data_IF_939886621933
#
_entry.id   IF_939886621933
#
_cell.length_a   1.000
_cell.length_b   1.000
_cell.length_c   1.000
_cell.angle_alpha   90.00
_cell.angle_beta   90.00
_cell.angle_gamma   90.00
#
_symmetry.space_group_name_H-M   'P 1'
#
loop_
_entity.id
_entity.type
_entity.pdbx_description
1 polymer ?
#
# COMPACT_ATOMS: atom_id res chain seq x y z
N UNK A 1 37.90 10.36 -18.21
CA UNK A 1 37.51 9.48 -17.40
C UNK A 1 36.55 10.56 -16.25
N UNK A 2 35.89 10.64 -16.01
CA UNK A 2 35.55 12.08 -14.82
C UNK A 2 35.22 10.52 -13.80
N UNK A 3 36.22 10.89 -12.66
CA UNK A 3 36.29 10.08 -11.58
C UNK A 3 35.03 10.26 -10.39
N UNK A 4 34.67 9.33 -10.37
CA UNK A 4 32.99 9.98 -9.28
C UNK A 4 32.96 8.10 -8.87
N UNK A 5 33.06 8.72 -7.30
CA UNK A 5 32.75 7.60 -6.37
C UNK A 5 31.71 7.76 -4.96
N UNK A 6 31.29 7.13 -4.69
CA UNK A 6 30.16 7.05 -3.67
C UNK A 6 29.71 5.58 -2.98
N UNK A 7 28.11 6.06 -2.57
CA UNK A 7 27.77 4.81 -2.59
C UNK A 7 26.13 5.15 -2.06
N UNK A 8 25.78 3.89 -2.55
CA UNK A 8 23.98 4.14 -2.67
C UNK A 8 23.62 3.28 -1.46
N UNK A 9 22.73 3.37 -0.98
CA UNK A 9 21.68 3.25 -0.50
C UNK A 9 20.55 2.19 -0.61
N UNK A 10 20.78 0.31 -0.85
CA UNK A 10 20.17 -0.41 -1.21
C UNK A 10 19.82 -1.44 -0.28
N UNK A 11 18.77 -2.08 -0.15
CA UNK A 11 17.13 -1.32 -0.70
C UNK A 11 16.70 0.14 0.06
N UNK A 12 16.12 1.47 -0.47
CA UNK A 12 15.92 2.51 0.15
C UNK A 12 15.27 2.33 1.70
N UNK A 13 16.30 2.97 2.25
CA UNK A 13 15.28 3.48 3.65
C UNK A 13 13.90 3.85 3.54
N UNK A 14 13.45 2.91 4.69
CA UNK A 14 11.59 3.70 4.69
C UNK A 14 11.48 4.61 6.22
N UNK A 15 10.73 5.11 6.12
CA UNK A 15 10.87 6.52 6.98
C UNK A 15 10.20 5.90 8.28
N UNK A 16 9.98 4.78 8.65
CA UNK A 16 9.61 4.40 9.75
C UNK A 16 10.35 3.10 10.32
N UNK A 17 10.90 1.73 9.43
CA UNK A 17 11.40 1.31 10.06
C UNK A 17 13.09 1.73 10.72
N UNK A 18 13.93 2.26 9.58
CA UNK A 18 14.89 3.00 9.45
C UNK A 18 15.34 3.72 10.27
N UNK A 19 14.01 5.30 10.66
CA UNK A 19 14.19 6.00 11.13
C UNK A 19 15.08 6.02 12.49
N UNK A 20 14.86 5.31 13.54
CA UNK A 20 15.34 5.49 14.64
C UNK A 20 17.25 5.48 14.25
N UNK A 21 17.11 3.99 13.49
CA UNK A 21 19.08 3.92 13.22
C UNK A 21 19.23 5.05 12.08
N UNK A 22 18.49 5.71 11.01
CA UNK A 22 18.87 6.75 10.79
C UNK A 22 19.28 8.04 11.60
N UNK A 23 18.45 8.02 12.69
CA UNK A 23 18.90 9.07 13.59
C UNK A 23 20.06 8.80 14.27
N UNK A 24 20.39 7.83 14.78
CA UNK A 24 21.82 7.22 15.20
C UNK A 24 22.81 7.72 14.62
N UNK A 25 22.91 7.38 13.31
CA UNK A 25 23.69 7.53 11.82
C UNK A 25 23.84 9.21 11.61
N UNK A 26 22.87 10.23 11.30
CA UNK A 26 23.09 11.25 11.63
C UNK A 26 23.70 12.20 12.75
N UNK A 27 23.65 11.15 14.07
CA UNK A 27 24.33 11.95 15.46
C UNK A 27 25.65 11.90 15.35
N UNK A 28 25.67 10.67 15.06
CA UNK A 28 27.04 9.80 14.53
C UNK A 28 28.32 10.72 13.54
N UNK A 29 27.75 11.00 12.55
CA UNK A 29 27.88 12.33 11.12
C UNK A 29 28.10 13.65 11.76
N UNK A 30 27.06 14.37 12.54
CA UNK A 30 27.40 15.51 13.21
C UNK A 30 28.18 15.16 14.28
N UNK A 31 28.66 14.37 14.90
CA UNK A 31 29.22 14.33 16.15
C UNK A 31 31.23 13.96 15.35
N UNK A 32 31.18 13.22 14.29
CA UNK A 32 32.74 13.21 13.81
C UNK A 32 33.02 14.35 12.91
N UNK A 33 31.92 15.42 12.68
CA UNK A 33 32.31 16.47 11.96
C UNK A 33 32.14 17.94 12.73
N UNK A 34 32.10 17.88 13.63
CA UNK A 34 31.58 18.43 15.01
C UNK A 34 32.83 19.50 14.81
N UNK A 35 32.75 21.22 14.43
CA UNK A 35 33.75 21.98 14.00
C UNK A 35 34.89 22.08 13.02
N UNK A 36 34.18 21.24 12.12
CA UNK A 36 34.66 21.23 10.60
C UNK A 36 34.25 22.46 9.89
N UNK A 37 34.63 23.27 9.56
CA UNK A 37 34.38 24.68 8.75
C UNK A 37 33.68 24.21 7.19
N UNK A 38 33.54 23.29 6.98
CA UNK A 38 33.06 22.73 5.52
C UNK A 38 31.94 21.82 5.82
N UNK A 39 31.60 21.90 7.10
CA UNK A 39 30.47 20.86 7.46
C UNK A 39 29.04 22.10 7.93
N UNK A 40 28.38 22.12 7.24
CA UNK A 40 27.22 22.77 7.36
C UNK A 40 25.96 22.10 7.89
N UNK A 41 25.14 22.45 8.76
CA UNK A 41 23.59 21.57 9.07
C UNK A 41 22.54 22.55 8.38
N UNK A 42 22.15 22.34 7.79
CA UNK A 42 20.91 23.06 7.05
C UNK A 42 19.63 22.83 7.72
N UNK A 43 18.30 22.93 7.32
CA UNK A 43 17.05 22.86 7.62
C UNK A 43 16.21 21.77 7.72
N UNK A 44 16.97 20.81 7.21
CA UNK A 44 16.68 19.97 6.45
C UNK A 44 17.40 18.30 6.27
N UNK A 45 18.79 19.01 5.88
CA UNK A 45 20.12 18.04 5.44
C UNK A 45 21.06 18.66 5.87
N UNK A 46 21.97 17.78 5.93
CA UNK A 46 23.46 17.94 6.19
C UNK A 46 24.02 18.59 4.96
N UNK A 47 24.97 19.42 4.40
CA UNK A 47 25.79 19.32 3.49
C UNK A 47 27.37 19.62 4.10
N UNK A 48 28.33 19.33 2.81
CA UNK A 48 29.30 19.32 2.96
C UNK A 48 29.47 20.09 1.93
N UNK A 49 30.67 21.01 1.98
CA UNK A 49 30.71 22.61 1.18
C UNK A 49 31.45 22.36 0.06
N UNK A 50 32.35 20.87 -0.19
CA UNK A 50 33.64 20.93 -0.63
C UNK A 50 32.98 19.60 -1.73
N UNK A 51 33.28 19.75 -2.79
CA UNK A 51 32.90 19.17 -4.11
C UNK A 51 31.36 19.35 -4.93
N UNK A 52 30.82 18.79 -5.83
CA UNK A 52 29.54 18.90 -5.91
C UNK A 52 28.42 17.83 -5.23
N UNK A 53 27.50 18.62 -4.40
CA UNK A 53 26.20 18.23 -4.02
C UNK A 53 26.30 16.80 -3.03
N UNK A 54 27.01 16.75 -1.93
CA UNK A 54 27.50 15.78 -0.67
C UNK A 54 26.69 16.36 0.17
N UNK A 55 25.08 15.79 -0.11
CA UNK A 55 24.05 15.60 0.95
C UNK A 55 23.51 14.69 1.83
N UNK A 56 22.79 14.64 2.75
CA UNK A 56 22.50 13.48 4.09
C UNK A 56 21.27 14.65 4.61
N UNK A 57 20.10 13.79 3.98
CA UNK A 57 19.13 14.11 4.62
C UNK A 57 18.76 14.00 5.93
N UNK A 58 18.08 14.86 6.71
CA UNK A 58 16.94 13.90 8.41
C UNK A 58 15.91 13.23 7.83
N UNK A 59 15.62 13.07 6.99
CA UNK A 59 14.61 11.92 6.47
C UNK A 59 15.36 11.17 5.84
N UNK A 60 15.47 9.66 6.29
CA UNK A 60 15.90 8.65 5.57
C UNK A 60 15.72 8.12 4.39
N UNK A 61 14.49 7.64 4.33
CA UNK A 61 13.88 7.80 3.37
C UNK A 61 13.34 7.82 1.89
N UNK A 62 14.13 9.38 2.12
CA UNK A 62 14.59 10.42 1.09
C UNK A 62 15.65 9.97 0.28
N UNK A 63 16.67 9.15 1.36
CA UNK A 63 18.30 9.36 0.96
C UNK A 63 18.47 8.05 -0.21
N UNK A 64 18.79 8.33 -1.17
CA UNK A 64 19.62 7.22 -2.04
C UNK A 64 20.71 7.00 -2.61
N UNK A 65 21.71 8.23 -2.53
CA UNK A 65 23.34 8.19 -2.98
C UNK A 65 23.77 9.25 -1.87
N UNK A 66 25.36 9.17 -1.72
CA UNK A 66 26.12 9.63 -1.30
C UNK A 66 27.22 9.87 -2.43
N UNK A 67 27.52 10.20 -2.92
CA UNK A 67 28.44 10.58 -4.09
C UNK A 67 28.65 11.74 -4.72
N UNK A 68 30.02 12.09 -5.24
CA UNK A 68 30.75 13.12 -5.67
C UNK A 68 31.66 12.88 -6.62
N UNK A 69 32.07 14.17 -7.63
CA UNK A 69 33.22 13.63 -8.38
C UNK A 69 34.19 14.05 -7.80
N UNK A 70 35.90 13.89 -7.25
CA UNK A 70 36.37 13.95 -6.27
C UNK A 70 36.91 15.51 -7.79
N UNK A 71 37.62 16.40 -7.02
CA UNK A 71 38.29 17.38 -7.53
C UNK A 71 40.05 17.18 -7.19
N UNK A 72 40.99 17.55 -7.93
CA UNK A 72 42.63 17.09 -7.45
C UNK A 72 42.73 17.45 -5.85
N UNK A 73 42.11 17.88 -4.94
CA UNK A 73 41.98 17.91 -3.84
C UNK A 73 41.56 16.86 -3.10
N UNK A 74 42.01 16.43 -1.87
CA UNK A 74 42.06 14.77 -0.84
C UNK A 74 41.03 14.82 -0.57
N UNK A 75 40.44 15.91 0.03
CA UNK A 75 39.62 16.25 1.36
C UNK A 75 38.04 15.63 1.10
N UNK A 76 37.20 15.45 -0.50
CA UNK A 76 36.27 15.06 -0.76
C UNK A 76 36.21 13.73 -0.81
N UNK A 77 36.76 12.93 -1.50
CA UNK A 77 37.98 11.23 -1.08
C UNK A 77 37.51 10.65 0.42
N UNK A 78 37.90 11.68 1.16
CA UNK A 78 38.20 11.35 2.77
C UNK A 78 36.32 11.36 3.13
N UNK A 79 36.00 12.43 2.73
CA UNK A 79 34.29 12.83 3.05
C UNK A 79 33.50 11.20 2.72
N UNK A 80 33.71 11.08 1.50
CA UNK A 80 33.18 9.96 1.01
C UNK A 80 33.91 8.62 1.50
N UNK A 81 34.99 8.62 1.72
CA UNK A 81 35.43 7.41 2.76
C UNK A 81 34.73 7.10 4.16
N UNK A 82 34.88 8.35 4.72
CA UNK A 82 34.03 8.31 6.17
C UNK A 82 32.72 8.13 6.72
N UNK A 83 32.14 9.10 5.81
CA UNK A 83 30.01 8.73 5.62
C UNK A 83 30.05 7.30 5.63
N UNK A 84 30.77 6.99 4.36
CA UNK A 84 30.86 5.42 3.70
C UNK A 84 31.12 4.56 5.02
N UNK A 85 32.03 4.32 5.76
CA UNK A 85 32.40 3.43 6.72
C UNK A 85 31.46 4.08 8.18
N UNK A 86 30.98 4.74 8.53
CA UNK A 86 29.94 5.45 9.40
C UNK A 86 28.68 4.63 8.85
N UNK A 87 28.42 4.79 7.53
CA UNK A 87 26.63 4.28 6.90
C UNK A 87 27.14 2.70 7.10
N UNK A 88 27.88 1.84 6.98
CA UNK A 88 28.32 0.64 6.88
C UNK A 88 28.72 -0.07 8.04
N UNK A 89 28.73 0.41 8.98
CA UNK A 89 28.56 0.49 10.55
C UNK A 89 27.22 0.30 10.57
N UNK A 90 26.14 1.37 10.33
CA UNK A 90 24.42 0.85 10.69
C UNK A 90 24.11 0.19 9.61
N UNK A 91 24.09 0.55 8.17
CA UNK A 91 23.25 -0.49 7.28
C UNK A 91 23.96 -1.52 6.61
N UNK A 92 25.21 -2.18 6.84
CA UNK A 92 25.88 -3.04 6.47
C UNK A 92 26.17 -3.30 5.11
N UNK A 93 25.52 -4.36 4.89
CA UNK A 93 25.46 -4.77 3.18
C UNK A 93 24.29 -3.81 2.53
N UNK A 94 23.74 -2.99 3.18
CA UNK A 94 22.77 -2.21 1.99
C UNK A 94 23.47 -0.55 1.82
N UNK A 95 24.72 -0.89 2.63
CA UNK A 95 25.59 0.17 1.75
C UNK A 95 26.37 -0.16 0.33
N UNK A 96 25.91 0.29 -0.73
CA UNK A 96 26.45 -0.33 -1.84
C UNK A 96 27.42 1.11 -2.36
N UNK A 97 28.94 0.45 -1.79
CA UNK A 97 29.98 1.79 -2.83
C UNK A 97 29.98 1.37 -4.03
N UNK A 98 30.72 1.88 -5.06
CA UNK A 98 31.19 2.21 -6.15
C UNK A 98 32.13 3.22 -6.59
N UNK A 99 32.54 2.75 -7.81
CA UNK A 99 33.76 3.90 -8.39
C UNK A 99 33.57 3.49 -9.60
N UNK A 100 33.82 4.81 -10.48
CA UNK A 100 33.25 5.16 -12.19
C UNK A 100 34.98 4.54 -12.73
N UNK A 101 36.37 4.74 -11.78
CA UNK A 101 37.40 3.97 -12.07
C UNK A 101 37.33 2.48 -12.64
N UNK A 102 36.65 2.22 -11.62
CA UNK A 102 36.74 -0.10 -11.74
C UNK A 102 35.63 0.04 -12.58
N UNK A 103 35.16 0.84 -13.30
CA UNK A 103 34.42 0.42 -14.32
C UNK A 103 32.85 0.11 -13.47
N UNK A 104 32.42 0.60 -12.35
CA UNK A 104 31.08 0.65 -11.50
C UNK A 104 30.50 1.57 -11.77
N UNK A 105 28.89 1.72 -11.71
CA UNK A 105 28.45 2.70 -11.26
C UNK A 105 27.19 2.67 -10.66
N UNK A 106 26.99 3.73 -9.70
CA UNK A 106 25.69 3.85 -8.83
C UNK A 106 24.67 2.90 -9.33
N UNK A 107 24.02 2.60 -8.29
CA UNK A 107 22.39 1.40 -8.43
C UNK A 107 21.44 2.50 -8.65
N UNK A 108 20.92 3.18 -8.56
CA UNK A 108 19.94 4.60 -8.83
C UNK A 108 20.60 5.17 -10.50
N UNK A 109 19.77 5.77 -11.02
CA UNK A 109 19.62 6.61 -11.89
C UNK A 109 19.73 7.86 -11.80
N UNK A 110 20.51 8.48 -12.45
CA UNK A 110 20.66 9.67 -12.37
C UNK A 110 19.53 11.20 -12.21
N UNK A 111 18.37 10.46 -13.12
CA UNK A 111 17.20 11.17 -12.72
C UNK A 111 16.58 10.54 -11.29
N UNK A 112 16.73 9.48 -10.56
CA UNK A 112 15.99 9.01 -9.88
C UNK A 112 16.86 9.74 -8.43
N UNK A 113 18.01 9.97 -8.10
CA UNK A 113 19.18 10.45 -7.17
C UNK A 113 18.74 11.98 -7.65
N UNK A 114 18.20 12.67 -8.61
CA UNK A 114 18.21 14.33 -8.57
C UNK A 114 16.76 14.67 -8.22
N UNK A 115 15.64 13.46 -8.39
CA UNK A 115 14.45 13.63 -7.47
C UNK A 115 14.57 13.61 -6.53
N UNK A 116 15.09 12.44 -5.93
CA UNK A 116 15.29 12.50 -4.27
C UNK A 116 15.76 13.60 -3.54
N UNK A 117 16.73 14.12 -4.50
CA UNK A 117 17.70 15.84 -3.86
C UNK A 117 16.28 16.93 -3.76
N UNK A 118 15.17 16.90 -4.57
CA UNK A 118 14.39 17.66 -4.75
C UNK A 118 13.57 17.30 -3.43
N UNK A 119 12.97 16.06 -3.04
CA UNK A 119 12.46 15.73 -1.69
C UNK A 119 13.29 16.38 -0.27
N UNK A 120 14.27 17.26 -0.54
CA UNK A 120 14.54 17.01 1.21
C UNK A 120 14.91 18.45 1.63
N UNK A 121 14.13 19.60 0.40
CA UNK A 121 13.54 20.91 1.27
C UNK A 121 12.12 20.66 1.18
N UNK A 122 11.72 19.66 0.93
CA UNK A 122 9.85 19.58 0.83
C UNK A 122 9.70 18.80 2.14
N UNK A 123 9.30 19.32 3.32
CA UNK A 123 8.83 18.41 3.70
C UNK A 123 7.99 17.07 3.85
N UNK A 124 8.12 16.05 4.17
CA UNK A 124 7.34 14.87 4.25
C UNK A 124 5.95 15.62 4.33
N UNK A 125 4.64 15.18 3.58
CA UNK A 125 3.52 15.00 3.82
C UNK A 125 3.69 14.78 5.19
N UNK A 126 2.88 15.43 6.24
CA UNK A 126 2.74 15.19 7.36
C UNK A 126 1.89 14.53 7.21
N UNK A 127 1.62 12.72 8.13
CA UNK A 127 0.40 12.31 7.88
C UNK A 127 -1.01 13.04 7.44
N UNK A 128 -1.02 12.63 6.20
CA UNK A 128 -2.06 13.57 5.26
C UNK A 128 -2.96 14.74 6.26
N UNK A 129 -3.18 15.58 6.17
CA UNK A 129 -3.49 16.34 7.61
C UNK A 129 -4.85 15.73 7.92
N UNK A 130 -5.19 15.24 8.77
CA UNK A 130 -6.66 14.86 9.14
C UNK A 130 -7.21 15.35 10.90
N UNK A 131 -8.04 15.57 11.80
CA UNK A 131 -8.42 15.46 12.85
C UNK A 131 -8.50 14.67 13.08
N UNK A 132 -8.49 14.17 14.55
CA UNK A 132 -9.34 13.15 15.20
C UNK A 132 -11.08 13.94 15.84
N UNK A 133 -12.03 13.31 15.36
CA UNK A 133 -13.11 14.26 15.90
C UNK A 133 -14.22 13.55 15.88
N UNK A 134 -15.59 14.15 16.66
CA UNK A 134 -16.41 13.26 16.72
C UNK A 134 -17.79 13.64 15.55
N UNK A 135 -17.73 12.30 15.19
CA UNK A 135 -18.35 12.11 13.95
C UNK A 135 -19.91 11.61 14.35
N UNK A 136 -21.48 12.68 13.94
CA UNK A 136 -22.61 12.25 14.52
C UNK A 136 -22.83 11.06 14.18
N UNK A 137 -23.40 10.32 15.09
CA UNK A 137 -24.35 8.89 15.02
C UNK A 137 -22.95 7.92 14.61
N UNK A 138 -21.74 8.48 14.81
CA UNK A 138 -20.95 7.35 14.36
C UNK A 138 -19.21 7.42 15.55
N UNK A 139 -19.86 8.44 16.81
CA UNK A 139 -18.88 8.47 17.62
C UNK A 139 -17.29 9.11 17.41
N UNK A 140 -16.70 8.36 17.19
CA UNK A 140 -14.60 9.42 16.87
C UNK A 140 -14.67 8.83 15.50
N UNK A 141 -13.85 9.56 14.82
CA UNK A 141 -13.96 9.46 13.61
C UNK A 141 -12.36 10.29 12.79
N UNK A 142 -11.96 10.15 11.83
CA UNK A 142 -10.67 10.67 11.30
C UNK A 142 -11.36 11.55 10.18
N UNK A 143 -11.21 13.10 9.90
CA UNK A 143 -11.70 13.96 9.04
C UNK A 143 -10.34 14.69 9.42
N UNK A 144 -10.33 14.62 7.11
CA UNK A 144 -9.22 15.10 6.22
C UNK A 144 -9.29 16.62 7.04
N UNK A 145 -8.08 17.74 7.26
CA UNK A 145 -8.15 18.57 7.59
C UNK A 145 -7.49 19.83 6.29
N UNK A 146 -6.88 18.74 5.12
CA UNK A 146 -6.49 19.14 3.93
C UNK A 146 -7.29 18.65 2.75
N UNK A 147 -6.59 18.83 1.18
CA UNK A 147 -7.19 18.08 0.19
C UNK A 147 -5.96 17.15 0.35
N UNK A 148 -6.60 15.00 -0.01
CA UNK A 148 -5.87 14.54 0.08
C UNK A 148 -6.41 13.61 -1.29
N UNK A 149 -5.38 13.59 -1.88
CA UNK A 149 -5.44 13.19 -3.82
C UNK A 149 -5.62 11.74 -3.82
N UNK A 150 -6.21 11.02 -4.74
CA UNK A 150 -6.70 9.34 -4.86
C UNK A 150 -4.86 8.57 -4.60
N UNK A 151 -4.59 7.87 -4.76
CA UNK A 151 -3.36 7.02 -4.41
C UNK A 151 -2.31 7.22 -2.82
N UNK A 152 -2.63 8.74 -2.04
CA UNK A 152 -1.97 9.10 -0.93
C UNK A 152 -2.23 8.07 0.02
N UNK A 153 -0.40 7.99 0.77
CA UNK A 153 -0.60 7.45 1.76
C UNK A 153 -1.71 8.31 3.32
N UNK A 154 -2.31 8.24 3.82
CA UNK A 154 -3.04 8.97 4.87
C UNK A 154 -2.05 8.21 6.45
N UNK A 155 -2.15 6.94 6.60
CA UNK A 155 -1.63 6.20 7.82
C UNK A 155 -0.84 5.10 7.30
N UNK A 156 -0.10 5.37 8.12
CA UNK A 156 0.75 4.10 8.37
C UNK A 156 1.12 3.30 10.16
N UNK A 157 0.86 2.65 10.41
CA UNK A 157 0.78 2.38 12.13
C UNK A 157 1.05 0.82 12.19
N UNK A 158 1.94 0.45 13.15
CA UNK A 158 2.22 -1.14 13.62
C UNK A 158 0.93 -1.11 15.00
N UNK A 159 0.38 -2.66 14.98
CA UNK A 159 -0.51 -2.48 15.93
C UNK A 159 0.02 -2.71 17.86
N UNK A 160 -0.79 -1.98 18.10
CA UNK A 160 -0.37 -1.95 19.60
C UNK A 160 -0.67 -3.59 20.49
N UNK A 161 -1.69 -4.15 19.69
CA UNK A 161 -1.81 -5.39 20.01
C UNK A 161 -2.26 -6.54 18.71
N UNK A 162 -2.02 -8.13 18.88
CA UNK A 162 -2.11 -8.37 17.81
C UNK A 162 -3.13 -9.78 18.55
N UNK A 163 -3.97 -9.95 17.71
CA UNK A 163 -5.30 -11.16 18.54
C UNK A 163 -5.31 -12.23 17.65
N UNK A 164 -5.70 -13.08 17.99
CA UNK A 164 -6.55 -14.46 17.14
C UNK A 164 -7.87 -14.75 17.53
N UNK A 165 -8.76 -15.43 16.53
CA UNK A 165 -9.52 -16.15 17.13
C UNK A 165 -9.26 -17.74 17.42
N UNK A 166 -9.82 -17.73 18.46
CA UNK A 166 -9.74 -19.62 18.68
C UNK A 166 -10.60 -20.28 17.75
N UNK A 167 -10.57 -21.84 17.85
CA UNK A 167 -11.56 -22.31 16.78
C UNK A 167 -12.75 -22.50 17.74
N UNK A 168 -13.21 -22.01 18.85
CA UNK A 168 -14.62 -22.12 19.37
C UNK A 168 -15.33 -20.90 18.62
N UNK A 169 -14.83 -19.92 17.97
CA UNK A 169 -15.42 -18.40 17.70
C UNK A 169 -15.63 -17.23 18.24
N UNK A 170 -15.27 -17.92 19.65
CA UNK A 170 -14.85 -16.84 20.41
C UNK A 170 -13.61 -16.01 20.11
N UNK A 171 -13.06 -15.14 19.78
CA UNK A 171 -12.29 -14.36 20.36
C UNK A 171 -12.24 -14.23 21.68
N UNK A 172 -11.99 -15.40 22.36
CA UNK A 172 -10.60 -15.19 23.13
C UNK A 172 -9.53 -14.93 22.70
N UNK A 173 -9.05 -13.79 23.06
CA UNK A 173 -7.81 -13.35 22.74
C UNK A 173 -6.64 -13.67 23.05
N UNK A 174 -6.03 -14.55 22.19
CA UNK A 174 -4.57 -14.64 22.70
C UNK A 174 -3.59 -13.79 22.24
N UNK A 175 -4.08 -12.23 22.80
CA UNK A 175 -3.59 -11.19 22.63
C UNK A 175 -1.92 -11.45 23.39
N UNK A 176 -1.00 -11.35 22.08
CA UNK A 176 0.19 -11.08 22.17
C UNK A 176 1.00 -9.88 21.79
N UNK A 177 1.31 -8.67 22.55
CA UNK A 177 1.19 -8.62 24.04
C UNK A 177 0.07 -8.42 24.66
N UNK A 178 -0.06 -8.73 25.71
CA UNK A 178 -1.76 -8.59 26.17
C UNK A 178 -1.74 -7.23 26.77
N UNK A 179 -2.60 -6.33 26.73
CA UNK A 179 -3.32 -4.84 27.17
C UNK A 179 -2.41 -4.75 28.30
N UNK A 180 -2.38 -5.36 29.30
CA UNK A 180 -1.52 -4.93 30.70
C UNK A 180 -0.06 -5.28 30.30
N UNK A 181 0.32 -5.83 29.41
CA UNK A 181 1.99 -5.80 29.02
C UNK A 181 2.13 -4.51 28.30
N UNK A 182 1.49 -4.00 28.08
CA UNK A 182 1.54 -2.71 26.66
C UNK A 182 2.06 -1.03 27.84
N UNK A 183 2.77 -0.12 27.26
CA UNK A 183 2.94 1.09 28.01
C UNK A 183 2.00 1.76 28.68
N UNK A 184 2.48 2.46 29.51
CA UNK A 184 1.24 3.17 30.33
C UNK A 184 0.18 4.22 29.20
N UNK A 185 0.87 4.97 28.15
CA UNK A 185 0.26 5.39 27.14
C UNK A 185 -0.69 4.62 26.25
N UNK A 186 0.07 3.36 25.77
CA UNK A 186 -0.65 2.43 24.59
C UNK A 186 -1.75 2.10 25.80
N UNK A 187 -1.58 1.98 26.78
CA UNK A 187 -2.62 1.12 27.50
C UNK A 187 -4.25 2.18 27.68
N UNK A 188 -3.87 3.36 27.64
CA UNK A 188 -4.59 4.33 27.95
C UNK A 188 -5.55 4.61 26.59
N UNK A 189 -4.67 4.33 25.10
CA UNK A 189 -5.13 4.30 24.03
C UNK A 189 -5.50 3.22 23.42
N UNK A 190 -5.42 2.22 24.05
CA UNK A 190 -6.50 0.52 23.70
C UNK A 190 -7.46 1.45 24.46
N UNK A 191 -8.27 1.35 25.94
CA UNK A 191 -8.93 1.43 26.78
C UNK A 191 -9.56 2.48 26.08
N UNK A 192 -9.18 3.86 25.37
CA UNK A 192 -10.09 5.10 24.90
C UNK A 192 -10.90 4.36 23.47
N UNK A 193 -10.33 3.39 23.10
CA UNK A 193 -11.39 2.51 21.92
C UNK A 193 -13.07 2.19 22.13
N UNK A 194 -13.50 2.76 20.79
CA UNK A 194 -14.68 1.93 21.01
C UNK A 194 -15.23 0.08 21.67
N UNK A 195 -16.19 0.08 22.11
CA UNK A 195 -16.45 -1.07 23.24
C UNK A 195 -17.90 -1.32 22.71
N UNK A 196 -18.18 -2.22 21.56
CA UNK A 196 -20.06 -2.71 21.07
C UNK A 196 -20.02 -3.63 22.15
N UNK A 197 -18.89 -4.43 23.05
CA UNK A 197 -19.68 -5.38 23.46
C UNK A 197 -19.11 -5.90 25.00
N UNK A 198 -19.29 -4.83 25.65
CA UNK A 198 -19.31 -4.78 27.57
C UNK A 198 -19.81 -6.38 27.69
N UNK A 199 -18.76 -6.79 28.50
CA UNK A 199 -19.40 -8.10 29.32
C UNK A 199 -17.87 -8.19 30.07
N UNK A 200 -17.73 -9.58 30.76
CA UNK A 200 -17.49 -10.23 31.83
C UNK A 200 -15.82 -10.79 31.69
N UNK A 201 -15.42 -10.75 30.28
CA UNK A 201 -14.16 -10.76 29.48
C UNK A 201 -13.47 -9.61 29.77
N UNK A 202 -12.45 -9.28 30.47
CA UNK A 202 -12.31 -7.59 29.65
C UNK A 202 -11.14 -7.76 28.74
N UNK A 203 -11.28 -6.79 28.08
CA UNK A 203 -10.73 -6.22 27.10
C UNK A 203 -11.21 -7.13 25.56
N UNK A 204 -12.11 -7.89 25.63
CA UNK A 204 -12.55 -8.76 24.55
C UNK A 204 -13.48 -8.23 23.54
N UNK A 205 -14.57 -7.28 24.00
CA UNK A 205 -15.37 -6.27 23.23
C UNK A 205 -14.43 -5.49 22.90
N UNK A 206 -13.25 -4.97 23.44
CA UNK A 206 -12.73 -3.71 22.52
C UNK A 206 -11.90 -4.41 21.47
N UNK A 207 -11.51 -5.76 21.56
CA UNK A 207 -10.51 -6.17 20.59
C UNK A 207 -11.82 -6.51 19.45
N UNK A 208 -13.16 -7.06 19.87
CA UNK A 208 -13.83 -7.57 18.96
C UNK A 208 -14.15 -6.16 17.86
N UNK A 209 -14.60 -5.43 18.54
CA UNK A 209 -14.94 -4.24 17.91
C UNK A 209 -13.89 -3.21 17.18
N UNK A 210 -12.48 -3.81 17.53
CA UNK A 210 -11.51 -2.41 17.02
C UNK A 210 -10.82 -3.41 15.99
N UNK A 211 -10.47 -4.63 15.94
CA UNK A 211 -9.71 -5.56 15.54
C UNK A 211 -10.03 -5.68 13.87
N UNK A 212 -8.65 -5.17 13.26
CA UNK A 212 -8.54 -5.36 11.36
C UNK A 212 -8.08 -6.78 11.62
N UNK A 213 -8.47 -7.56 10.20
CA UNK A 213 -7.20 -8.70 10.17
C UNK A 213 -5.82 -8.01 9.42
N UNK A 214 -4.97 -8.68 9.91
CA UNK A 214 -3.58 -9.12 9.58
C UNK A 214 -3.44 -9.53 8.67
N UNK A 215 -4.48 -9.01 7.19
CA UNK A 215 -4.53 -9.89 6.04
C UNK A 215 -5.68 -10.41 5.51
N UNK A 216 -5.88 -10.78 3.75
CA UNK A 216 -7.17 -11.11 3.83
C UNK A 216 -7.43 -12.35 4.36
N UNK A 217 -8.22 -12.63 4.72
CA UNK A 217 -8.79 -14.49 4.98
C UNK A 217 -7.74 -14.62 6.42
N UNK A 218 -7.43 -13.66 7.01
CA UNK A 218 -6.34 -13.70 8.09
C UNK A 218 -7.24 -13.57 9.74
N UNK A 219 -7.50 -14.90 10.66
CA UNK A 219 -8.13 -14.97 11.80
C UNK A 219 -6.95 -14.35 12.57
N UNK A 220 -5.64 -13.65 12.61
CA UNK A 220 -5.38 -12.94 13.27
C UNK A 220 -5.55 -11.32 12.76
N UNK A 221 -5.93 -10.40 14.09
CA UNK A 221 -6.15 -9.27 13.66
C UNK A 221 -5.52 -8.26 14.84
N UNK A 222 -5.29 -7.12 14.15
CA UNK A 222 -4.46 -6.00 14.80
C UNK A 222 -5.30 -5.08 15.56
N UNK A 223 -4.98 -4.54 16.70
CA UNK A 223 -5.65 -3.09 17.52
C UNK A 223 -4.76 -2.35 17.54
N UNK A 224 -4.90 -0.84 16.74
CA UNK A 224 -4.45 0.15 16.31
C UNK A 224 -4.60 1.63 17.10
N UNK A 225 -4.48 2.50 17.41
CA UNK A 225 -4.22 3.69 18.19
C UNK A 225 -5.16 4.18 17.22
N UNK A 226 -4.89 4.69 15.97
CA UNK A 226 -5.51 5.59 15.12
C UNK A 226 -6.45 4.86 13.88
N UNK A 227 -6.00 3.89 13.44
CA UNK A 227 -6.44 3.17 12.80
C UNK A 227 -7.86 2.65 12.83
N UNK A 228 -7.77 2.36 14.43
CA UNK A 228 -9.13 1.69 14.85
C UNK A 228 -9.95 2.81 15.07
N UNK A 229 -9.81 3.99 14.71
CA UNK A 229 -11.48 5.34 15.02
C UNK A 229 -11.64 5.30 13.38
N UNK A 230 -11.05 5.10 12.23
CA UNK A 230 -11.64 5.09 11.20
C UNK A 230 -13.01 4.07 10.90
N UNK A 231 -14.11 4.92 10.83
CA UNK A 231 -15.56 4.88 10.72
C UNK A 231 -15.39 3.85 9.43
N UNK A 232 -16.76 2.90 9.80
CA UNK A 232 -17.48 2.40 8.14
C UNK A 232 -17.87 3.49 6.76
N UNK A 233 -17.95 3.19 5.66
CA UNK A 233 -18.83 3.24 4.55
C UNK A 233 -18.81 2.34 3.75
N UNK A 234 -20.08 1.78 3.52
CA UNK A 234 -20.35 1.13 2.16
C UNK A 234 -20.03 1.05 0.93
N UNK A 235 -19.71 2.65 0.73
CA UNK A 235 -18.60 3.42 -0.25
C UNK A 235 -17.40 4.21 0.03
N UNK A 236 -16.63 3.08 0.58
CA UNK A 236 -15.38 4.48 1.15
C UNK A 236 -14.53 4.80 0.38
N UNK A 237 -13.87 5.91 0.68
CA UNK A 237 -12.99 6.68 0.56
C UNK A 237 -11.33 6.33 0.51
N UNK A 238 -11.23 5.23 1.32
CA UNK A 238 -10.08 4.72 1.82
C UNK A 238 -10.11 3.26 1.64
N UNK A 239 -8.66 2.54 1.54
CA UNK A 239 -8.60 1.54 1.34
C UNK A 239 -7.65 1.11 2.48
N UNK A 240 -7.75 -0.13 3.29
CA UNK A 240 -6.43 -0.64 4.54
C UNK A 240 -5.74 -1.68 4.23
N UNK A 241 -4.31 -1.91 4.20
CA UNK A 241 -3.86 -3.13 3.51
C UNK A 241 -2.81 -3.08 4.87
N UNK A 242 -2.73 -4.45 5.29
CA UNK A 242 -1.84 -5.30 6.25
C UNK A 242 -0.52 -5.61 5.18
N UNK A 243 0.64 -4.96 5.46
CA UNK A 243 1.85 -5.61 5.10
C UNK A 243 2.54 -6.28 6.30
N UNK A 244 2.97 -7.45 6.08
CA UNK A 244 3.99 -8.60 7.12
C UNK A 244 5.25 -8.56 7.14
N UNK A 245 5.81 -7.59 6.65
CA UNK A 245 6.97 -7.48 6.32
C UNK A 245 7.34 -6.75 7.95
N UNK A 246 8.64 -6.87 7.88
CA UNK A 246 9.42 -6.55 9.28
C UNK A 246 8.40 -6.42 10.56
N UNK A 247 7.68 -7.20 11.10
CA UNK A 247 6.73 -7.18 12.43
C UNK A 247 5.71 -7.14 11.95
N UNK A 248 4.92 -6.48 10.90
CA UNK A 248 4.10 -6.27 10.59
C UNK A 248 3.08 -4.57 10.88
N UNK A 249 2.74 -4.22 9.96
CA UNK A 249 2.01 -3.07 10.35
C UNK A 249 0.59 -2.59 9.03
N UNK A 250 -0.03 -1.76 9.59
CA UNK A 250 -1.30 -1.45 8.52
C UNK A 250 -1.05 -0.28 7.56
N UNK A 251 -1.46 0.03 6.96
CA UNK A 251 -1.37 1.29 6.00
C UNK A 251 -3.06 1.92 5.55
N UNK A 252 -3.04 3.03 5.39
CA UNK A 252 -4.36 3.09 4.63
C UNK A 252 -4.21 3.95 3.89
N UNK A 253 -4.49 4.04 2.57
CA UNK A 253 -4.47 4.88 1.72
C UNK A 253 -5.67 5.59 0.84
N UNK A 254 -5.75 6.64 0.53
CA UNK A 254 -6.85 7.20 0.00
C UNK A 254 -7.31 6.75 -1.89
N UNK A 255 -7.95 5.81 -2.10
CA UNK A 255 -8.39 5.20 -3.17
C UNK A 255 -9.67 6.15 -4.20
N UNK A 256 -10.28 7.29 -3.64
CA UNK A 256 -10.27 8.87 -4.70
C UNK A 256 -10.14 9.96 -4.02
N UNK A 257 -10.09 11.09 -4.67
CA UNK A 257 -10.13 12.14 -3.77
C UNK A 257 -11.01 12.65 -2.53
N UNK A 258 -9.85 12.81 -1.59
CA UNK A 258 -10.77 13.19 -0.55
C UNK A 258 -10.46 14.86 -0.29
N UNK A 259 -11.86 15.61 0.15
CA UNK A 259 -11.59 17.15 0.35
C UNK A 259 -11.92 17.31 1.74
N UNK A 260 -11.21 18.42 2.04
CA UNK A 260 -10.76 18.47 3.77
C UNK A 260 -12.52 19.10 4.50
N UNK A 261 -12.63 18.59 5.76
CA UNK A 261 -13.76 18.72 6.30
C UNK A 261 -14.41 17.15 5.68
N UNK A 262 -14.14 16.17 5.10
CA UNK A 262 -14.74 15.01 4.66
C UNK A 262 -14.10 14.05 5.50
N UNK A 263 -15.05 13.04 6.30
CA UNK A 263 -14.61 11.65 6.95
C UNK A 263 -13.91 11.02 6.13
N UNK A 264 -12.90 10.20 7.02
CA UNK A 264 -11.88 9.08 6.14
C UNK A 264 -12.50 7.91 6.47
N UNK A 265 -12.75 7.12 5.62
CA UNK A 265 -13.69 5.45 5.50
C UNK A 265 -12.81 4.40 4.66
N UNK A 266 -13.25 3.64 5.71
CA UNK A 266 -12.93 1.73 5.07
C UNK A 266 -14.01 1.34 5.13
N UNK A 267 -14.36 0.11 4.41
CA UNK A 267 -15.21 -0.80 4.52
C UNK A 267 -14.74 -2.47 5.54
N UNK A 268 -16.23 -2.43 6.32
CA UNK A 268 -15.89 -3.36 7.51
C UNK A 268 -16.88 -5.01 7.28
N UNK A 269 -17.25 -4.58 6.22
CA UNK A 269 -18.01 -5.78 5.48
C UNK A 269 -17.51 -6.33 4.29
N UNK A 270 -18.29 -7.72 3.70
CA UNK A 270 -17.72 -8.17 2.72
C UNK A 270 -18.40 -7.60 0.74
N UNK A 271 -19.18 -6.64 1.09
CA UNK A 271 -20.00 -6.43 0.21
C UNK A 271 -21.56 -7.25 -0.21
N UNK A 272 -21.87 -7.03 -1.25
CA UNK A 272 -23.30 -7.61 -1.30
C UNK A 272 -24.69 -6.31 -0.80
N UNK A 273 -25.72 -6.85 -1.43
CA UNK A 273 -26.99 -5.70 -0.85
C UNK A 273 -27.08 -5.60 0.42
N UNK A 274 -28.04 -4.89 0.64
CA UNK A 274 -27.65 -3.93 1.50
C UNK A 274 -28.57 -4.40 2.88
N UNK A 275 -29.34 -5.16 2.74
CA UNK A 275 -30.15 -5.55 3.78
C UNK A 275 -28.95 -6.89 4.65
N UNK A 276 -27.95 -7.81 3.63
CA UNK A 276 -26.89 -8.03 3.91
C UNK A 276 -25.77 -7.64 4.35
N UNK A 277 -25.64 -6.28 3.82
CA UNK A 277 -24.38 -5.63 4.77
C UNK A 277 -25.25 -4.86 5.89
N UNK A 278 -25.87 -4.41 5.99
CA UNK A 278 -26.59 -3.71 6.96
C UNK A 278 -26.67 -4.71 8.76
N UNK A 279 -27.07 -5.81 8.28
CA UNK A 279 -27.63 -7.06 8.75
C UNK A 279 -26.15 -7.40 9.80
N UNK A 280 -25.21 -7.78 8.33
CA UNK A 280 -23.58 -8.50 9.18
C UNK A 280 -23.07 -6.65 10.39
N UNK A 281 -23.06 -6.04 9.72
CA UNK A 281 -22.36 -4.58 10.19
C UNK A 281 -23.49 -4.53 12.04
N UNK A 282 -24.90 -4.52 12.03
CA UNK A 282 -25.75 -4.63 12.89
C UNK A 282 -24.67 -5.87 13.86
N UNK A 283 -24.60 -7.16 13.74
CA UNK A 283 -24.37 -8.29 14.23
C UNK A 283 -22.95 -7.94 14.83
N UNK A 284 -21.94 -7.56 14.02
CA UNK A 284 -20.58 -7.45 14.32
C UNK A 284 -20.26 -6.02 14.82
N UNK A 285 -21.11 -5.33 14.63
CA UNK A 285 -20.34 -3.70 15.43
C UNK A 285 -21.69 -3.13 15.74
N UNK A 286 -22.83 -3.38 16.00
CA UNK A 286 -24.04 -2.90 16.81
C UNK A 286 -24.99 -1.17 15.98
N UNK A 287 -24.35 -1.30 15.18
CA UNK A 287 -24.70 0.07 14.63
C UNK A 287 -25.78 -0.25 13.03
N UNK A 288 -26.51 0.54 12.67
CA UNK A 288 -27.16 0.34 11.43
C UNK A 288 -26.48 1.62 10.52
N UNK A 289 -26.37 0.84 9.52
CA UNK A 289 -24.91 2.13 8.30
C UNK A 289 -25.95 2.86 7.71
N UNK A 290 -25.84 4.18 8.00
CA UNK A 290 -26.58 5.35 7.34
C UNK A 290 -25.47 5.94 6.57
N UNK A 291 -24.46 5.57 5.71
CA UNK A 291 -23.68 6.16 4.64
C UNK A 291 -24.30 6.64 3.46
N UNK A 292 -23.69 7.69 2.40
CA UNK A 292 -24.00 7.86 1.54
C UNK A 292 -25.28 6.89 0.62
N UNK A 293 -24.57 5.70 0.37
CA UNK A 293 -25.00 5.00 -0.55
C UNK A 293 -26.15 3.76 0.58
N UNK A 294 -26.42 3.85 1.67
CA UNK A 294 -27.37 3.14 2.45
C UNK A 294 -28.30 4.08 2.73
N UNK A 295 -27.82 5.45 2.45
CA UNK A 295 -29.39 6.10 2.99
C UNK A 295 -29.93 7.24 1.59
N UNK A 296 -29.25 6.05 0.53
CA UNK A 296 -30.13 6.53 -0.47
C UNK A 296 -31.45 6.28 -0.70
N UNK A 297 -32.68 7.11 -1.48
CA UNK A 297 -34.06 6.91 -1.65
C UNK A 297 -34.01 5.03 -2.52
N UNK A 298 -35.31 4.44 -1.72
CA UNK A 298 -35.53 3.32 -1.76
C UNK A 298 -35.23 2.49 -3.43
N UNK A 299 -35.47 3.61 -4.54
CA UNK A 299 -35.37 2.90 -5.96
C UNK A 299 -33.91 3.15 -6.50
N UNK A 300 -33.06 3.83 -5.51
CA UNK A 300 -31.55 4.11 -6.22
C UNK A 300 -31.23 3.03 -5.32
N UNK A 301 -31.31 2.42 -4.05
CA UNK A 301 -31.00 1.97 -3.39
C UNK A 301 -31.14 -0.05 -3.96
N UNK A 302 -32.05 0.18 -4.30
CA UNK A 302 -32.13 -0.98 -5.33
C UNK A 302 -31.60 -1.11 -6.56
N UNK A 303 -31.35 0.02 -6.96
CA UNK A 303 -30.43 0.11 -8.18
C UNK A 303 -29.05 -0.82 -7.72
N UNK A 304 -28.72 -0.15 -6.95
CA UNK A 304 -27.07 -0.28 -6.18
C UNK A 304 -27.05 -1.93 -5.81
N UNK A 305 -28.09 -2.52 -4.98
CA UNK A 305 -28.24 -3.25 -4.90
C UNK A 305 -28.61 -4.43 -5.45
N UNK A 306 -29.15 -4.37 -7.08
CA UNK A 306 -28.71 -5.41 -7.93
C UNK A 306 -27.30 -5.26 -8.44
N UNK A 307 -26.90 -4.42 -8.49
CA UNK A 307 -25.22 -3.84 -9.43
C UNK A 307 -25.15 -4.90 -8.19
N UNK A 308 -24.72 -4.67 -6.62
CA UNK A 308 -23.84 -5.84 -5.95
C UNK A 308 -24.43 -7.23 -5.87
N UNK A 309 -25.77 -7.42 -6.12
CA UNK A 309 -26.14 -9.21 -6.55
C UNK A 309 -25.18 -9.49 -7.78
N UNK A 310 -25.23 -8.54 -8.73
CA UNK A 310 -24.83 -8.76 -10.23
C UNK A 310 -23.12 -8.78 -10.34
N UNK A 311 -22.52 -8.54 -9.01
CA UNK A 311 -20.72 -8.62 -9.11
C UNK A 311 -20.86 -9.79 -8.03
N UNK A 312 -21.64 -10.32 -7.19
CA UNK A 312 -21.17 -11.51 -6.46
C UNK A 312 -21.48 -12.86 -7.30
N UNK A 313 -22.57 -12.86 -8.22
CA UNK A 313 -22.71 -13.42 -9.24
C UNK A 313 -21.65 -13.63 -10.43
N UNK A 314 -20.90 -12.66 -10.90
CA UNK A 314 -19.73 -12.81 -11.57
C UNK A 314 -18.36 -13.12 -11.05
N UNK A 315 -18.40 -12.75 -9.91
CA UNK A 315 -17.23 -13.40 -8.79
C UNK A 315 -17.16 -15.15 -8.48
N UNK A 316 -18.57 -15.16 -8.55
CA UNK A 316 -18.71 -16.92 -8.88
C UNK A 316 -18.43 -17.41 -9.74
N UNK A 317 -19.45 -16.60 -10.98
CA UNK A 317 -18.47 -17.43 -12.40
C UNK A 317 -17.06 -17.40 -12.66
N UNK A 318 -16.30 -16.25 -12.77
CA UNK A 318 -15.11 -15.78 -12.26
C UNK A 318 -13.91 -17.21 -12.16
N UNK A 319 -14.45 -16.69 -10.86
CA UNK A 319 -13.90 -17.71 -9.68
C UNK A 319 -13.84 -19.41 -9.96
N UNK A 320 -14.89 -19.86 -10.90
CA UNK A 320 -15.26 -21.34 -11.28
C UNK A 320 -14.46 -22.04 -12.29
N UNK A 321 -13.65 -22.56 -11.65
CA UNK A 321 -12.54 -23.38 -12.02
C UNK A 321 -12.78 -24.35 -13.48
N UNK A 322 -13.79 -24.94 -13.53
CA UNK A 322 -14.35 -25.35 -14.56
C UNK A 322 -14.80 -24.26 -15.78
N UNK A 323 -15.44 -23.23 -15.74
CA UNK A 323 -15.70 -22.13 -16.83
C UNK A 323 -14.38 -21.69 -16.90
N UNK A 324 -13.59 -20.97 -16.25
CA UNK A 324 -12.09 -20.31 -16.70
C UNK A 324 -11.34 -21.58 -17.48
N UNK A 325 -11.52 -23.60 -17.32
CA UNK A 325 -11.09 -24.23 -17.77
C UNK A 325 -11.44 -24.16 -19.64
N UNK A 326 -12.81 -24.61 -19.30
CA UNK A 326 -13.87 -24.76 -20.31
C UNK A 326 -14.03 -23.83 -21.32
N UNK A 327 -14.63 -22.82 -21.00
CA UNK A 327 -15.00 -21.34 -21.69
C UNK A 327 -14.49 -20.18 -21.11
N UNK A 328 -12.52 -20.06 -21.57
CA UNK A 328 -11.98 -18.63 -20.92
C UNK A 328 -12.55 -17.55 -21.50
N UNK A 329 -13.29 -17.61 -22.56
CA UNK A 329 -13.38 -16.68 -23.83
C UNK A 329 -14.79 -15.81 -22.71
N UNK A 330 -15.79 -16.72 -22.28
CA UNK A 330 -17.16 -15.93 -21.42
C UNK A 330 -16.45 -15.72 -20.01
N UNK A 331 -15.57 -16.23 -19.86
CA UNK A 331 -14.79 -15.60 -18.03
C UNK A 331 -14.27 -14.60 -18.59
N UNK A 332 -13.47 -14.15 -19.90
CA UNK A 332 -13.35 -12.64 -19.77
C UNK A 332 -14.63 -11.70 -20.45
N UNK A 333 -15.34 -12.28 -21.12
CA UNK A 333 -16.68 -11.40 -20.88
C UNK A 333 -17.09 -11.09 -19.72
N UNK A 334 -17.05 -12.38 -18.37
CA UNK A 334 -18.22 -11.98 -17.45
C UNK A 334 -16.83 -10.60 -16.61
N UNK A 335 -15.28 -10.74 -16.93
CA UNK A 335 -14.55 -9.86 -16.04
C UNK A 335 -14.84 -8.70 -16.76
N UNK A 336 -14.88 -8.43 -18.38
CA UNK A 336 -15.70 -6.89 -18.89
C UNK A 336 -16.65 -6.19 -18.49
N UNK A 337 -17.82 -7.52 -17.58
CA UNK A 337 -19.22 -6.77 -17.26
C UNK A 337 -18.57 -6.28 -15.79
N UNK A 338 -17.92 -7.19 -15.26
CA UNK A 338 -17.65 -6.75 -13.69
C UNK A 338 -17.25 -5.73 -13.44
N UNK A 339 -15.62 -5.16 -14.70
CA UNK A 339 -15.25 -3.88 -14.79
C UNK A 339 -16.74 -3.02 -14.91
N UNK A 340 -17.22 -3.13 -15.89
CA UNK A 340 -18.32 -1.89 -16.02
C UNK A 340 -19.12 -1.43 -14.57
N UNK A 341 -19.56 -2.69 -14.10
CA UNK A 341 -20.54 -2.73 -12.74
C UNK A 341 -20.07 -2.19 -11.83
N UNK A 342 -18.00 -2.23 -11.58
CA UNK A 342 -17.50 -1.49 -10.79
C UNK A 342 -17.74 0.06 -11.22
N UNK A 343 -17.28 -0.02 -11.98
CA UNK A 343 -16.98 1.52 -12.81
C UNK A 343 -18.66 2.23 -12.24
N UNK A 344 -19.53 1.78 -12.18
CA UNK A 344 -21.35 2.07 -12.08
C UNK A 344 -21.51 2.26 -10.28
N UNK A 345 -21.02 1.10 -9.59
CA UNK A 345 -20.88 0.93 -8.36
C UNK A 345 -20.28 2.43 -7.66
N UNK A 346 -19.26 2.27 -7.90
CA UNK A 346 -18.13 2.78 -6.82
C UNK A 346 -17.67 4.16 -7.60
N UNK A 347 -17.78 4.10 -9.14
CA UNK A 347 -16.92 5.17 -9.57
C UNK A 347 -15.69 5.49 -9.48
N UNK A 348 -15.34 6.25 -9.26
CA UNK A 348 -13.69 7.10 -8.07
C UNK A 348 -13.04 6.36 -7.40
N UNK A 349 -14.20 5.55 -6.45
CA UNK A 349 -13.35 4.60 -5.83
C UNK A 349 -13.26 3.16 -6.04
N UNK A 350 -13.46 2.61 -6.91
CA UNK A 350 -13.37 1.28 -7.75
C UNK A 350 -11.81 1.01 -7.66
N UNK A 351 -10.97 1.79 -7.58
CA UNK A 351 -9.77 0.92 -7.55
C UNK A 351 -9.52 -0.30 -6.97
N UNK A 352 -9.45 -0.79 -5.84
CA UNK A 352 -9.52 -1.92 -5.17
C UNK A 352 -10.07 -3.05 -5.84
N UNK A 353 -11.47 -2.69 -6.12
CA UNK A 353 -12.01 -3.89 -6.79
C UNK A 353 -11.65 -4.11 -8.58
N UNK A 354 -11.27 -3.41 -9.23
CA UNK A 354 -10.55 -3.17 -10.64
C UNK A 354 -8.92 -4.08 -10.08
N UNK A 355 -8.24 -3.50 -9.15
CA UNK A 355 -6.98 -4.37 -8.99
C UNK A 355 -7.15 -5.88 -9.02
N UNK A 356 -8.23 -6.57 -8.35
CA UNK A 356 -8.80 -7.74 -8.07
C UNK A 356 -9.03 -8.43 -9.68
N UNK A 357 -9.78 -7.17 -10.24
CA UNK A 357 -10.63 -8.00 -10.96
C UNK A 357 -9.33 -8.23 -12.40
N UNK A 358 -8.29 -7.67 -12.81
CA UNK A 358 -7.48 -7.62 -13.43
C UNK A 358 -6.26 -8.73 -13.12
N UNK A 359 -6.17 -8.35 -12.09
CA UNK A 359 -5.88 -9.99 -11.14
C UNK A 359 -6.18 -11.39 -11.90
N UNK A 360 -7.76 -11.50 -11.80
CA UNK A 360 -8.35 -12.76 -12.17
C UNK A 360 -8.58 -12.84 -13.78
N UNK A 361 -8.41 -11.74 -14.67
CA UNK A 361 -8.38 -11.76 -16.15
C UNK A 361 -6.64 -12.19 -16.34
N UNK A 362 -5.82 -11.99 -15.90
CA UNK A 362 -4.56 -12.05 -15.99
C UNK A 362 -4.59 -13.25 -15.18
N UNK A 363 -5.12 -13.89 -14.12
CA UNK A 363 -4.77 -15.59 -14.38
C UNK A 363 -5.64 -16.40 -15.24
N UNK A 364 -6.54 -15.33 -15.93
CA UNK A 364 -7.43 -16.41 -17.56
C UNK A 364 -6.55 -16.34 -18.13
N UNK A 365 -5.96 -15.67 -18.67
CA UNK A 365 -5.35 -15.42 -20.15
C UNK A 365 -3.62 -16.56 -19.88
N UNK A 366 -2.96 -15.98 -18.99
CA UNK A 366 -1.66 -17.13 -18.60
C UNK A 366 -1.90 -18.35 -18.22
N UNK A 367 -3.40 -19.28 -17.80
CA UNK A 367 -3.41 -20.28 -17.62
C UNK A 367 -3.73 -20.93 -18.93
N UNK A 368 -3.99 -20.15 -20.01
CA UNK A 368 -4.21 -20.54 -21.41
C UNK A 368 -3.37 -20.27 -22.59
N UNK A 369 -1.95 -19.94 -22.08
CA UNK A 369 -1.15 -18.95 -22.69
C UNK A 369 -0.65 -17.82 -23.39
N UNK A 370 -1.87 -17.43 -23.32
CA UNK A 370 -1.82 -15.70 -23.77
C UNK A 370 -0.71 -14.68 -22.81
N UNK A 371 0.24 -14.64 -23.10
CA UNK A 371 0.94 -14.16 -22.56
C UNK A 371 1.26 -12.38 -22.51
N UNK A 372 1.01 -11.80 -24.05
CA UNK A 372 0.50 -10.59 -24.60
C UNK A 372 -0.57 -10.00 -23.62
N UNK A 373 -2.01 -10.73 -23.53
CA UNK A 373 -2.76 -9.75 -22.50
C UNK A 373 -2.50 -10.40 -21.04
N UNK A 374 -1.91 -11.47 -20.69
CA UNK A 374 -1.66 -11.35 -19.40
C UNK A 374 -0.88 -10.31 -18.98
N UNK A 375 0.29 -10.00 -19.62
CA UNK A 375 1.36 -8.33 -19.01
C UNK A 375 0.37 -7.37 -18.59
N UNK A 376 -0.48 -7.14 -20.17
CA UNK A 376 -1.37 -6.25 -20.23
C UNK A 376 -2.11 -6.01 -18.98
N UNK A 377 -3.16 -7.09 -18.20
CA UNK A 377 -3.58 -7.25 -17.22
C UNK A 377 -2.98 -7.10 -16.18
N UNK A 378 -1.71 -7.60 -16.15
CA UNK A 378 -0.88 -7.64 -15.03
C UNK A 378 -0.57 -5.89 -14.27
N UNK A 379 -0.08 -5.55 -15.36
CA UNK A 379 0.36 -4.03 -15.54
C UNK A 379 -0.90 -3.12 -15.06
N UNK A 380 -2.23 -3.55 -15.45
CA UNK A 380 -3.00 -2.63 -14.72
C UNK A 380 -3.72 -2.99 -13.20
N UNK A 381 -3.54 -4.28 -12.79
CA UNK A 381 -3.77 -4.72 -11.69
C UNK A 381 -2.25 -3.97 -11.01
N UNK A 382 -1.26 -3.94 -11.46
CA UNK A 382 0.09 -3.63 -10.57
C UNK A 382 -0.63 -2.05 -10.40
N UNK A 383 -0.86 -1.66 -11.28
CA UNK A 383 -0.94 0.27 -11.35
C UNK A 383 -1.85 0.24 -10.23
N UNK A 384 -3.13 -0.47 -10.22
CA UNK A 384 -4.11 -0.18 -9.54
C UNK A 384 -4.04 -0.85 -7.90
N UNK A 385 -3.41 -1.48 -7.85
CA UNK A 385 -2.48 -2.03 -6.40
C UNK A 385 -1.79 -0.97 -5.34
N UNK A 386 -0.80 -0.38 -6.47
CA UNK A 386 0.21 0.63 -6.24
C UNK A 386 -0.67 1.81 -5.62
N UNK A 387 -1.89 2.09 -6.28
CA UNK A 387 -2.69 3.56 -5.89
C UNK A 387 -3.64 2.88 -4.55
N UNK A 388 -3.96 1.88 -3.95
CA UNK A 388 -4.88 1.79 -2.66
C UNK A 388 -3.94 1.08 -1.91
N UNK A 389 -2.80 0.17 -2.22
CA UNK A 389 -1.90 -0.38 -1.11
C UNK A 389 -0.55 0.03 -1.15
N UNK A 390 -0.17 0.76 -2.03
CA UNK A 390 1.52 1.02 -2.34
C UNK A 390 2.56 0.61 -2.25
N UNK A 391 3.70 1.12 -2.71
CA UNK A 391 5.03 0.39 -3.48
C UNK A 391 5.43 -0.92 -2.50
N UNK A 392 5.03 -0.60 -1.31
CA UNK A 392 5.69 -1.49 -0.39
C UNK A 392 4.62 -2.61 -0.39
N UNK A 393 3.64 -2.29 -0.44
CA UNK A 393 2.86 -3.97 -0.56
C UNK A 393 3.17 -5.01 -0.94
N UNK A 394 3.49 -6.12 -0.22
CA UNK A 394 3.55 -7.43 -0.65
C UNK A 394 2.53 -8.29 -2.32
N UNK A 395 1.38 -7.32 -2.38
CA UNK A 395 0.64 -7.63 -3.15
C UNK A 395 1.30 -6.71 -4.48
N UNK A 396 1.68 -5.57 -4.38
CA UNK A 396 2.02 -4.78 -5.38
C UNK A 396 3.18 -5.67 -5.53
N UNK A 397 4.11 -5.50 -4.97
CA UNK A 397 5.70 -6.28 -5.18
C UNK A 397 4.86 -7.77 -6.28
N UNK A 398 4.39 -8.49 -5.82
CA UNK A 398 4.16 -9.37 -6.38
C UNK A 398 3.50 -9.70 -7.98
N UNK A 399 2.70 -8.26 -7.92
CA UNK A 399 1.97 -8.27 -9.16
C UNK A 399 3.34 -7.34 -10.00
N UNK A 400 4.07 -6.64 -9.50
CA UNK A 400 5.30 -5.94 -10.38
C UNK A 400 6.06 -7.26 -11.20
N UNK A 401 6.41 -8.21 -9.89
CA UNK A 401 6.76 -9.15 -10.76
C UNK A 401 6.52 -10.41 -11.86
N UNK A 402 5.03 -10.14 -11.94
CA UNK A 402 4.27 -10.61 -13.08
C UNK A 402 4.44 -10.08 -14.23
N UNK A 403 4.23 -8.31 -14.26
CA UNK A 403 4.31 -7.61 -15.54
C UNK A 403 5.77 -7.75 -15.84
N UNK A 404 7.21 -8.31 -15.27
CA UNK A 404 8.53 -8.65 -15.88
C UNK A 404 8.13 -9.87 -16.42
N UNK A 405 7.81 -10.97 -15.47
CA UNK A 405 8.20 -12.16 -15.45
C UNK A 405 6.67 -13.31 -15.21
N UNK A 406 5.79 -12.76 -16.73
CA UNK A 406 4.55 -13.54 -16.14
C UNK A 406 4.12 -15.07 -16.24
N UNK A 407 5.57 -16.00 -16.89
CA UNK A 407 5.29 -17.49 -17.16
C UNK A 407 5.69 -18.02 -15.50
N UNK A 408 6.09 -16.86 -14.84
CA UNK A 408 6.44 -17.10 -13.64
C UNK A 408 5.34 -17.71 -12.62
N UNK A 409 4.28 -17.04 -12.95
CA UNK A 409 3.14 -17.88 -12.35
C UNK A 409 2.70 -19.04 -12.62
N UNK A 410 2.20 -19.66 -11.21
CA UNK A 410 2.12 -21.10 -10.91
C UNK A 410 1.23 -22.21 -12.45
N UNK A 411 -0.01 -21.13 -12.82
CA UNK A 411 -0.45 -22.00 -13.53
C UNK A 411 -0.36 -21.51 -15.04
N UNK A 412 0.93 -21.09 -15.49
CA UNK A 412 1.04 -20.89 -16.60
C UNK A 412 0.95 -22.06 -17.59
N UNK A 413 0.11 -21.81 -18.44
CA UNK A 413 -0.50 -22.71 -19.99
C UNK A 413 -0.83 -24.23 -19.23
N UNK A 414 -1.52 -23.91 -17.64
CA UNK A 414 -1.78 -24.94 -17.13
C UNK A 414 -3.26 -25.92 -17.49
N UNK A 415 -4.09 -24.78 -18.37
CA UNK A 415 -5.52 -25.22 -19.23
C UNK A 415 -5.24 -25.50 -20.65
N UNK A 416 -4.53 -24.78 -21.24
CA UNK A 416 -4.39 -24.90 -22.88
C UNK A 416 -2.95 -24.09 -23.10
N UNK A 417 -2.28 -24.14 -24.46
CA UNK A 417 -1.69 -23.19 -24.86
C UNK A 417 -2.37 -22.45 -26.13
N UNK A 418 -3.71 -22.77 -26.88
CA UNK A 418 -4.46 -22.75 -27.57
C UNK A 418 -4.62 -20.99 -28.26
N UNK A 419 -4.47 -20.33 -26.65
CA UNK A 419 -4.44 -18.91 -26.84
C UNK A 419 -2.60 -18.07 -27.13
N UNK A 420 -1.48 -19.42 -27.15
CA UNK A 420 -0.06 -18.71 -27.38
C UNK A 420 0.03 -17.85 -28.06
N UNK A 421 0.62 -16.62 -27.10
CA UNK A 421 1.29 -15.65 -27.65
C UNK A 421 2.46 -15.54 -27.49
N UNK A 422 3.61 -14.80 -28.42
CA UNK A 422 4.84 -14.17 -28.04
C UNK A 422 4.60 -13.39 -26.57
N UNK A 423 5.86 -12.73 -25.90
CA UNK A 423 5.68 -11.14 -25.66
C UNK A 423 6.01 -10.20 -26.35
N UNK A 424 5.67 -10.26 -27.49
CA UNK A 424 5.51 -9.10 -29.09
C UNK A 424 4.21 -8.44 -28.50
N UNK A 425 4.05 -7.15 -28.75
CA UNK A 425 3.48 -6.25 -28.17
C UNK A 425 1.97 -6.45 -28.58
N UNK A 426 1.95 -5.84 -27.28
CA UNK A 426 -0.06 -5.35 -27.33
C UNK A 426 -0.37 -4.66 -28.48
N UNK A 427 -1.55 -4.57 -29.19
CA UNK A 427 -1.70 -3.62 -30.24
C UNK A 427 -1.29 -2.48 -29.74
N UNK A 428 -0.60 -1.74 -30.71
CA UNK A 428 -0.48 0.21 -30.63
C UNK A 428 -2.51 0.58 -30.00
N UNK A 429 -1.97 1.47 -29.15
CA UNK A 429 -3.56 2.25 -29.35
C UNK A 429 -3.83 2.14 -27.56
N UNK A 430 -2.86 1.82 -26.98
CA UNK A 430 -3.85 1.57 -25.16
C UNK A 430 -4.68 2.77 -24.78
N UNK A 431 -5.25 2.08 -24.25
CA UNK A 431 -6.73 2.93 -23.69
C UNK A 431 -8.22 3.28 -25.44
N UNK A 432 -7.75 2.57 -26.52
CA UNK A 432 -8.62 2.86 -27.50
C UNK A 432 -9.70 1.70 -27.66
N UNK A 433 -10.63 1.71 -28.34
CA UNK A 433 -12.04 0.87 -27.53
C UNK A 433 -11.54 -0.35 -28.85
N UNK A 434 -10.34 0.06 -29.59
CA UNK A 434 -9.85 -1.23 -30.58
C UNK A 434 -9.03 -2.10 -29.51
N UNK A 435 -8.26 -1.50 -28.73
CA UNK A 435 -7.42 -2.17 -27.90
C UNK A 435 -8.23 -2.75 -26.52
N UNK A 436 -9.51 -2.18 -26.18
CA UNK A 436 -10.20 -3.07 -25.39
C UNK A 436 -10.41 -3.90 -25.53
N UNK A 437 -11.82 -4.32 -26.78
CA UNK A 437 -12.25 -5.19 -27.54
C UNK A 437 -10.95 -6.08 -27.87
N UNK A 438 -9.75 -6.35 -28.46
CA UNK A 438 -8.74 -7.16 -28.28
C UNK A 438 -8.74 -7.77 -26.60
N UNK A 439 -8.04 -6.34 -25.64
CA UNK A 439 -7.80 -7.02 -24.17
C UNK A 439 -9.16 -7.75 -23.79
N UNK A 440 -10.18 -7.71 -23.98
CA UNK A 440 -10.77 -8.61 -23.66
C UNK A 440 -11.69 -9.89 -24.35
N UNK A 441 -10.46 -9.77 -25.71
CA UNK A 441 -11.63 -11.57 -26.96
C UNK A 441 -12.41 -10.55 -27.58
N UNK A 442 -13.01 -9.73 -27.57
CA UNK A 442 -14.42 -9.42 -27.83
C UNK A 442 -14.17 -9.39 -29.34
N UNK A 443 -13.74 -10.17 -30.19
CA UNK A 443 -13.70 -9.68 -31.34
C UNK A 443 -13.10 -11.12 -32.16
N UNK A 444 -12.78 -12.35 -31.55
CA UNK A 444 -12.10 -13.37 -31.51
C UNK A 444 -13.77 -14.71 -31.79
#
# INVERSE_FOLDING_TARGET
MVRESGFDMVPRLSGYEDQEMWEEFIEHVQTVYKGESTFKIEAYYMVFEEGKQLLIPFEGHKFLRFSSIPDDDSSVEVHIRLVTDIASYYFGSRVRSWQSTLGESGYYSEEEVNESYRLYEQSDPPYIGFDVGVIPGKGRGLIANVDIPAGALILCEKPLLVASTTASGNLEATAAPRPKDLSKSHQQEFLSLHNNFPGEVPFSGIIRTNALPCGPGSIVGGVYPTISLINHSCLPNSHNNWNSEKGGYETIHAIGPIKAGEEITISYDEGGPSNVRKHKLNISFGFDCACSLCSLPPSELQVSDDRRVRIQQLYASIGNASSMRNDPESSLKDCLSLLHTFQEEYGVCDTPYIARLYYNAFRICISHGDVGRAITFADRSYRATLICEGEYSPETSRMKSFVLEPKKHGNFGAFSMRWKTGEEKAPNGNGTVEFEKWLFRQNS
#
